data_IF_749461188209
#
_entry.id   IF_749461188209
#
_cell.length_a   1.000
_cell.length_b   1.000
_cell.length_c   1.000
_cell.angle_alpha   90.00
_cell.angle_beta   90.00
_cell.angle_gamma   90.00
#
_symmetry.space_group_name_H-M   'P 1'
#
loop_
_entity.id
_entity.type
_entity.pdbx_description
1 polymer ?
#
# COMPACT_ATOMS: atom_id res chain seq x y z
N UNK A 1 -29.20 -9.69 -0.78
CA UNK A 1 -29.30 -10.01 -2.21
C UNK A 1 -27.29 -8.90 -2.34
N UNK A 2 -26.92 -9.44 -3.35
CA UNK A 2 -25.89 -9.08 -3.58
C UNK A 2 -24.61 -10.05 -3.61
N UNK A 3 -23.22 -10.13 -4.35
CA UNK A 3 -22.14 -10.88 -4.09
C UNK A 3 -20.96 -11.09 -3.66
N UNK A 4 -20.44 -12.37 -3.42
CA UNK A 4 -19.61 -12.38 -2.42
C UNK A 4 -19.96 -12.57 -0.75
N UNK A 5 -20.90 -12.41 -0.44
CA UNK A 5 -21.62 -12.48 0.93
C UNK A 5 -21.11 -14.09 1.80
N UNK A 6 -20.07 -13.90 2.82
CA UNK A 6 -20.07 -15.23 3.29
C UNK A 6 -20.84 -15.21 4.89
N UNK A 7 -21.64 -16.12 4.99
CA UNK A 7 -23.12 -16.19 6.28
C UNK A 7 -24.27 -15.79 5.51
N UNK A 8 -24.94 -15.58 6.55
CA UNK A 8 -26.93 -15.21 6.26
C UNK A 8 -27.21 -14.01 6.43
N UNK A 9 -28.14 -13.90 5.31
CA UNK A 9 -29.02 -12.80 5.37
C UNK A 9 -28.26 -11.19 5.42
N UNK A 10 -26.94 -11.15 4.95
CA UNK A 10 -26.76 -10.06 4.66
C UNK A 10 -27.20 -9.41 2.85
N UNK A 11 -27.19 -8.28 3.14
CA UNK A 11 -27.41 -7.40 1.67
C UNK A 11 -26.53 -6.45 1.28
N UNK A 12 -26.03 -6.40 0.20
CA UNK A 12 -25.08 -5.96 -0.49
C UNK A 12 -23.45 -7.10 -1.04
N UNK A 13 -22.70 -6.30 -1.04
CA UNK A 13 -21.37 -7.36 -1.84
C UNK A 13 -20.19 -7.81 -0.68
N UNK A 14 -19.88 -8.37 -0.63
CA UNK A 14 -18.21 -8.77 0.44
C UNK A 14 -18.72 -8.72 1.84
N UNK A 15 -19.82 -8.79 2.30
CA UNK A 15 -20.15 -8.94 3.60
C UNK A 15 -19.51 -10.06 4.44
N UNK A 16 -19.11 -10.62 5.76
CA UNK A 16 -18.64 -11.52 5.96
C UNK A 16 -19.21 -11.72 7.66
N UNK A 17 -20.26 -13.02 8.31
CA UNK A 17 -21.13 -12.57 9.29
C UNK A 17 -22.18 -12.70 8.75
N UNK A 18 -23.30 -11.96 10.03
CA UNK A 18 -24.89 -12.61 9.38
C UNK A 18 -25.61 -11.11 9.72
N UNK A 19 -26.78 -11.04 8.59
CA UNK A 19 -27.25 -10.13 8.90
C UNK A 19 -26.78 -7.77 8.69
N UNK A 20 -25.68 -8.00 8.03
CA UNK A 20 -25.34 -7.29 7.69
C UNK A 20 -25.44 -6.68 6.26
N UNK A 21 -25.83 -5.15 6.42
CA UNK A 21 -26.12 -3.96 5.17
C UNK A 21 -25.47 -3.02 4.88
N UNK A 22 -24.97 -3.16 3.85
CA UNK A 22 -23.87 -2.16 2.95
C UNK A 22 -22.43 -3.12 1.94
N UNK A 23 -21.05 -2.68 1.82
CA UNK A 23 -20.01 -3.10 1.47
C UNK A 23 -18.94 -3.71 2.40
N UNK A 24 -18.55 -4.54 2.20
CA UNK A 24 -17.29 -4.82 2.88
C UNK A 24 -16.97 -4.98 4.67
N UNK A 25 -18.84 -5.32 5.29
CA UNK A 25 -18.57 -5.52 6.83
C UNK A 25 -17.59 -6.63 7.10
N UNK A 26 -17.51 -7.11 8.45
CA UNK A 26 -16.66 -8.17 9.33
C UNK A 26 -17.43 -8.10 10.14
N UNK A 27 -18.43 -9.21 10.74
CA UNK A 27 -19.11 -9.51 12.13
C UNK A 27 -20.68 -9.55 11.62
N UNK A 28 -21.48 -8.72 12.92
CA UNK A 28 -23.23 -9.09 12.79
C UNK A 28 -23.64 -7.80 12.77
N UNK A 29 -24.54 -7.54 11.65
CA UNK A 29 -25.76 -6.68 12.29
C UNK A 29 -25.27 -4.99 11.68
N UNK A 30 -24.03 -5.28 11.08
CA UNK A 30 -23.91 -3.57 10.77
C UNK A 30 -24.82 -3.00 9.47
N UNK A 31 -25.13 -1.66 9.53
CA UNK A 31 -26.46 -1.11 8.65
C UNK A 31 -25.44 0.16 7.74
N UNK A 32 -23.83 0.06 7.78
CA UNK A 32 -23.14 0.86 6.94
C UNK A 32 -21.96 0.17 6.30
N UNK A 33 -20.95 0.68 5.61
CA UNK A 33 -19.83 0.30 5.09
C UNK A 33 -18.45 0.04 6.03
N UNK A 34 -17.88 -0.58 5.37
CA UNK A 34 -16.38 -0.71 5.68
C UNK A 34 -16.26 -1.34 7.30
N UNK A 35 -17.15 -1.75 8.14
CA UNK A 35 -17.17 -2.16 9.45
C UNK A 35 -16.81 -3.17 9.75
N UNK A 36 -15.64 -3.16 11.05
CA UNK A 36 -15.65 -4.36 11.43
C UNK A 36 -16.02 -5.09 13.26
N UNK A 37 -16.88 -5.51 13.53
CA UNK A 37 -17.69 -5.15 14.45
C UNK A 37 -18.99 -5.83 14.63
N UNK A 38 -20.24 -5.42 15.66
CA UNK A 38 -21.32 -5.66 15.79
C UNK A 38 -21.99 -4.55 15.72
N UNK A 39 -23.32 -4.26 15.43
CA UNK A 39 -24.26 -3.19 15.26
C UNK A 39 -23.95 -2.17 14.96
N UNK A 40 -23.12 -1.53 14.06
CA UNK A 40 -22.59 -0.49 13.57
C UNK A 40 -23.17 0.07 12.65
N UNK A 41 -24.06 1.19 12.67
CA UNK A 41 -24.76 2.49 12.02
C UNK A 41 -24.36 3.61 11.00
N UNK A 42 -22.72 3.53 11.28
CA UNK A 42 -22.40 4.37 10.41
C UNK A 42 -20.88 4.48 10.34
N UNK A 43 -20.06 4.47 9.28
CA UNK A 43 -18.97 3.83 8.50
C UNK A 43 -17.84 4.31 10.11
N UNK A 44 -17.05 3.13 10.36
CA UNK A 44 -15.91 3.38 11.34
C UNK A 44 -14.79 4.55 10.68
N UNK A 45 -14.20 4.92 11.74
CA UNK A 45 -13.27 5.98 11.12
C UNK A 45 -12.13 4.73 11.75
N UNK A 46 -10.66 5.19 10.64
CA UNK A 46 -9.60 4.38 10.87
C UNK A 46 -8.32 4.86 11.41
N UNK A 47 -7.56 3.70 11.91
CA UNK A 47 -6.15 4.09 12.62
C UNK A 47 -5.29 4.60 11.30
N UNK A 48 -4.46 5.31 11.05
CA UNK A 48 -3.40 5.74 10.53
C UNK A 48 -2.42 5.88 11.53
N UNK A 49 -0.97 5.52 10.69
CA UNK A 49 0.25 5.17 11.76
C UNK A 49 -0.05 5.10 13.29
N UNK A 50 -0.75 4.00 13.68
CA UNK A 50 -1.28 3.48 15.12
C UNK A 50 -2.01 4.52 15.84
N UNK A 51 -2.31 5.56 15.08
CA UNK A 51 -3.46 6.33 16.05
C UNK A 51 -4.50 6.69 15.04
N UNK A 52 -5.80 6.93 16.03
CA UNK A 52 -7.19 7.25 15.47
C UNK A 52 -6.45 8.39 15.19
N UNK A 53 -7.51 8.47 13.67
CA UNK A 53 -7.82 9.34 12.91
C UNK A 53 -8.95 9.56 12.84
N UNK A 54 -9.82 11.50 12.04
CA UNK A 54 -11.01 11.47 11.68
C UNK A 54 -11.23 10.99 10.23
N UNK A 55 -11.11 9.87 9.66
CA UNK A 55 -10.86 9.48 8.19
C UNK A 55 -11.96 8.49 8.31
N UNK A 56 -12.65 8.03 8.03
CA UNK A 56 -13.00 6.68 7.33
C UNK A 56 -12.08 5.62 6.21
N UNK A 57 -12.92 4.48 6.16
CA UNK A 57 -12.03 3.64 5.16
C UNK A 57 -12.20 4.16 3.37
N UNK A 58 -13.19 4.92 3.53
CA UNK A 58 -14.24 5.07 2.36
C UNK A 58 -13.49 6.50 1.89
N UNK A 59 -12.72 7.53 2.92
CA UNK A 59 -12.06 8.74 2.58
C UNK A 59 -10.98 8.37 2.13
N UNK A 60 -9.68 7.54 2.52
CA UNK A 60 -8.68 7.16 2.09
C UNK A 60 -8.74 6.20 1.21
N UNK A 61 -9.76 5.41 0.25
CA UNK A 61 -10.19 4.94 -0.48
C UNK A 61 -10.13 5.78 -1.70
N UNK A 62 -11.30 7.03 -1.46
CA UNK A 62 -10.84 8.03 -2.31
C UNK A 62 -9.55 9.22 -2.47
N UNK A 63 -8.62 9.28 -0.85
CA UNK A 63 -7.69 10.08 -1.12
C UNK A 63 -6.73 9.66 -2.08
N UNK A 64 -6.45 11.06 -2.82
CA UNK A 64 -5.02 11.58 -3.23
C UNK A 64 -3.57 10.87 -2.84
N UNK A 65 -3.62 10.26 -1.74
CA UNK A 65 -2.11 10.07 -1.61
C UNK A 65 -2.85 8.46 -1.52
N UNK A 66 -3.74 7.92 -0.99
CA UNK A 66 -3.75 6.12 -1.47
C UNK A 66 -3.14 6.07 -2.92
N UNK A 67 -4.12 7.08 -3.19
CA UNK A 67 -3.80 6.88 -5.30
C UNK A 67 -2.35 6.66 -5.84
N UNK A 68 -1.79 8.03 -5.24
CA UNK A 68 -0.40 8.22 -5.48
C UNK A 68 0.34 6.78 -4.72
N UNK A 69 0.29 5.94 -3.56
CA UNK A 69 0.93 4.94 -3.14
C UNK A 69 0.81 3.98 -3.73
N UNK A 70 -0.33 3.16 -4.29
CA UNK A 70 -0.66 2.63 -5.57
C UNK A 70 0.16 2.50 -6.48
N UNK A 71 0.72 3.18 -6.91
CA UNK A 71 2.04 3.50 -8.15
C UNK A 71 3.16 3.40 -7.69
N UNK A 72 3.13 2.90 -6.25
CA UNK A 72 4.98 1.72 -6.15
C UNK A 72 4.79 1.02 -6.90
N UNK A 73 6.09 1.18 -7.43
CA UNK A 73 6.34 -0.26 -8.63
C UNK A 73 6.88 -1.41 -7.39
N UNK A 74 6.60 -2.82 -7.65
CA UNK A 74 6.73 -4.04 -6.93
C UNK A 74 7.54 -4.86 -7.65
N UNK A 75 7.65 -4.94 -8.92
CA UNK A 75 8.86 -5.58 -9.70
C UNK A 75 9.55 -4.59 -10.96
N UNK A 76 10.65 -3.95 -10.09
CA UNK A 76 11.60 -3.55 -10.95
C UNK A 76 12.86 -4.50 -11.23
N UNK A 77 12.73 -4.54 -12.35
CA UNK A 77 14.46 -5.00 -12.71
C UNK A 77 15.38 -3.48 -13.17
N UNK A 78 16.80 -3.82 -13.01
CA UNK A 78 17.30 -2.76 -13.24
C UNK A 78 18.55 -3.23 -14.21
N UNK A 79 19.01 -2.78 -15.43
CA UNK A 79 20.55 -3.38 -15.96
C UNK A 79 21.36 -2.70 -15.55
N UNK A 80 22.26 -3.83 -14.72
CA UNK A 80 23.62 -3.48 -14.36
C UNK A 80 25.32 -3.87 -15.39
N UNK A 81 25.42 -3.19 -15.75
CA UNK A 81 26.50 -3.06 -16.95
C UNK A 81 27.60 -3.60 -15.87
N UNK A 82 28.73 -4.36 -16.79
CA UNK A 82 29.67 -5.14 -16.18
C UNK A 82 30.75 -4.36 -15.54
N UNK A 83 30.80 -2.38 -15.56
CA UNK A 83 31.63 -2.19 -15.27
C UNK A 83 31.30 -1.35 -13.86
N UNK A 84 29.93 -1.78 -13.70
CA UNK A 84 29.14 -1.75 -12.30
C UNK A 84 29.17 -2.50 -11.45
N UNK A 85 29.61 -3.58 -12.15
CA UNK A 85 28.60 -4.97 -11.08
C UNK A 85 30.35 -5.34 -10.19
N UNK A 86 29.36 -5.71 -9.09
CA UNK A 86 30.44 -6.31 -7.61
C UNK A 86 31.32 -7.50 -8.26
N UNK A 87 32.47 -8.05 -7.63
CA UNK A 87 32.74 -9.23 -7.76
C UNK A 87 31.87 -10.63 -7.59
N UNK A 88 31.05 -10.61 -6.65
CA UNK A 88 30.54 -11.14 -6.05
C UNK A 88 29.07 -11.52 -7.52
N UNK A 89 28.86 -10.22 -8.08
CA UNK A 89 27.46 -10.29 -8.77
C UNK A 89 28.52 -10.63 -10.35
N UNK A 90 29.76 -11.22 -10.48
CA UNK A 90 30.76 -11.17 -11.42
C UNK A 90 30.48 -12.74 -11.24
N UNK A 91 30.99 -13.40 -9.92
CA UNK A 91 30.82 -14.76 -9.61
C UNK A 91 29.29 -15.84 -10.28
N UNK A 92 28.08 -15.07 -9.88
CA UNK A 92 27.03 -15.34 -9.58
C UNK A 92 26.36 -14.93 -11.12
N UNK A 93 26.70 -14.34 -11.75
CA UNK A 93 26.72 -14.29 -13.17
C UNK A 93 27.40 -14.25 -14.46
N UNK A 94 27.90 -15.00 -14.48
CA UNK A 94 28.97 -15.31 -15.68
C UNK A 94 29.14 -14.93 -17.30
N UNK A 95 27.42 -15.09 -17.47
CA UNK A 95 27.31 -14.59 -18.45
C UNK A 95 27.37 -13.05 -19.18
N UNK A 96 27.84 -12.33 -17.74
CA UNK A 96 28.22 -10.90 -18.13
C UNK A 96 29.39 -10.29 -19.38
N UNK A 97 29.94 -11.47 -19.51
CA UNK A 97 30.92 -11.42 -20.68
C UNK A 97 30.43 -11.30 -21.74
N UNK A 98 29.57 -11.80 -22.21
CA UNK A 98 28.78 -11.73 -23.58
C UNK A 98 27.60 -10.87 -23.76
N UNK A 99 27.03 -10.61 -22.41
CA UNK A 99 25.71 -9.67 -22.74
C UNK A 99 26.45 -8.35 -22.19
N UNK A 100 27.31 -8.03 -21.77
CA UNK A 100 27.90 -6.96 -21.40
C UNK A 100 27.02 -6.04 -19.94
N UNK A 101 26.75 -7.10 -18.81
CA UNK A 101 26.25 -6.82 -18.17
C UNK A 101 24.97 -8.11 -17.40
N UNK A 102 24.30 -7.55 -16.73
CA UNK A 102 22.87 -8.31 -16.04
C UNK A 102 21.75 -7.59 -16.05
N UNK A 103 20.40 -8.21 -16.00
CA UNK A 103 19.22 -7.62 -15.41
C UNK A 103 18.92 -8.12 -14.06
N UNK A 104 19.38 -7.31 -12.78
CA UNK A 104 18.80 -7.35 -11.27
C UNK A 104 17.69 -6.88 -10.95
N UNK A 105 16.90 -8.04 -10.51
CA UNK A 105 15.70 -7.54 -9.57
C UNK A 105 15.98 -6.77 -8.44
N UNK A 106 15.34 -5.81 -8.55
CA UNK A 106 15.49 -4.81 -7.69
C UNK A 106 14.44 -5.26 -6.18
N UNK A 107 15.40 -5.07 -4.62
CA UNK A 107 14.17 -5.38 -4.14
C UNK A 107 12.98 -4.29 -4.04
N UNK A 108 11.38 -4.81 -2.78
CA UNK A 108 10.66 -3.56 -3.23
C UNK A 108 10.71 -2.38 -2.50
N UNK A 109 12.18 -2.14 -1.33
CA UNK A 109 12.36 -1.30 -0.78
C UNK A 109 13.62 -0.02 -1.76
N UNK A 110 14.11 -0.95 -2.89
CA UNK A 110 14.96 0.28 -3.92
C UNK A 110 14.06 0.66 -4.45
N UNK A 111 12.93 -0.14 -5.35
CA UNK A 111 11.77 0.18 -5.87
C UNK A 111 10.81 1.51 -5.90
N UNK A 112 10.68 1.50 -4.72
CA UNK A 112 9.79 2.28 -3.47
C UNK A 112 10.68 3.51 -3.21
N UNK A 113 11.78 3.77 -3.23
CA UNK A 113 12.95 5.01 -2.78
C UNK A 113 13.54 5.73 -4.27
N UNK A 114 13.67 4.63 -5.65
CA UNK A 114 13.64 5.31 -7.06
C UNK A 114 12.00 5.95 -6.80
N UNK A 115 11.15 5.53 -6.83
CA UNK A 115 9.59 6.36 -7.24
C UNK A 115 9.47 7.37 -6.49
N UNK A 116 9.74 7.36 -4.90
CA UNK A 116 9.76 8.39 -4.44
C UNK A 116 10.56 9.75 -4.63
N UNK A 117 11.70 9.67 -4.94
CA UNK A 117 12.52 10.24 -5.35
C UNK A 117 12.15 10.82 -6.39
N UNK A 118 11.45 10.38 -7.39
CA UNK A 118 11.01 10.66 -8.65
C UNK A 118 9.72 11.85 -8.57
N UNK A 119 8.88 11.58 -7.26
CA UNK A 119 7.54 12.54 -7.08
C UNK A 119 8.27 13.89 -6.49
N UNK A 120 7.31 14.71 -7.67
CA UNK A 120 7.34 16.43 -6.84
C UNK A 120 6.90 16.68 -5.83
N UNK A 121 7.83 17.70 -5.26
CA UNK A 121 6.90 18.34 -3.97
C UNK A 121 6.20 18.19 -3.57
N UNK A 122 5.07 18.63 -4.10
CA UNK A 122 3.62 18.90 -4.18
C UNK A 122 3.43 17.61 -3.87
N UNK A 123 3.60 16.41 -4.68
CA UNK A 123 3.20 14.55 -4.98
C UNK A 123 3.53 14.74 -3.46
N UNK A 124 4.56 14.44 -3.18
CA UNK A 124 5.53 14.78 -1.23
C UNK A 124 4.24 14.62 -0.33
N UNK A 125 4.13 16.11 -0.36
CA UNK A 125 3.47 16.87 0.52
C UNK A 125 2.30 16.16 0.76
N UNK A 126 1.50 15.70 -0.50
CA UNK A 126 -0.08 15.39 -0.51
C UNK A 126 0.23 13.89 0.46
N UNK A 127 1.23 13.27 0.45
CA UNK A 127 1.72 12.24 0.89
C UNK A 127 1.90 12.29 2.84
N UNK A 128 3.06 13.25 2.96
CA UNK A 128 3.06 13.94 3.85
C UNK A 128 1.91 14.15 5.00
N UNK A 129 0.79 14.87 4.29
CA UNK A 129 -0.34 15.54 4.54
C UNK A 129 -1.34 14.20 5.24
N UNK A 130 -0.87 13.12 5.08
CA UNK A 130 -1.68 11.89 5.82
C UNK A 130 -2.10 12.19 7.08
N UNK A 131 -3.40 11.72 7.72
CA UNK A 131 -3.56 12.20 9.23
C UNK A 131 -2.60 11.08 9.84
N UNK A 132 -1.92 11.52 11.11
CA UNK A 132 -1.00 11.33 11.50
C UNK A 132 0.54 10.37 11.41
N UNK A 133 0.61 11.57 10.31
CA UNK A 133 2.50 11.03 8.99
C UNK A 133 3.33 10.97 10.05
N UNK A 134 3.50 9.73 10.01
CA UNK A 134 4.87 9.16 10.68
C UNK A 134 5.84 8.76 10.03
N UNK A 135 6.90 9.24 9.51
CA UNK A 135 8.14 8.83 8.87
C UNK A 135 8.81 7.12 9.02
N UNK A 136 9.40 7.15 10.19
CA UNK A 136 9.43 5.91 11.35
C UNK A 136 8.48 4.38 10.57
N UNK A 137 7.28 5.01 10.85
CA UNK A 137 6.38 3.62 10.52
C UNK A 137 6.28 3.94 8.78
N UNK A 138 6.18 4.62 8.08
CA UNK A 138 5.95 4.78 6.80
C UNK A 138 7.38 3.89 5.78
N UNK A 139 8.12 4.63 6.40
CA UNK A 139 9.16 3.40 6.19
C UNK A 139 9.33 2.09 6.80
N UNK A 140 9.07 1.51 7.68
CA UNK A 140 8.41 0.17 7.93
C UNK A 140 7.73 -0.43 7.17
N UNK A 141 5.99 0.03 6.65
CA UNK A 141 5.52 -0.29 5.88
C UNK A 141 5.91 -0.04 4.54
N UNK A 142 6.80 0.53 4.12
CA UNK A 142 6.69 0.25 2.28
C UNK A 142 8.63 0.74 1.68
N UNK A 143 9.40 0.41 2.99
CA UNK A 143 10.71 0.96 2.60
C UNK A 143 11.32 1.89 2.22
N UNK A 144 10.65 3.04 2.08
CA UNK A 144 11.06 4.26 1.86
C UNK A 144 11.28 5.13 2.84
N UNK A 145 12.06 6.12 2.42
CA UNK A 145 12.91 7.14 3.45
C UNK A 145 12.44 8.69 3.17
N UNK A 146 11.77 8.76 4.31
CA UNK A 146 11.29 10.25 4.22
C UNK A 146 12.37 11.04 5.14
N UNK A 147 13.69 11.85 4.56
CA UNK A 147 14.38 12.76 4.68
C UNK A 147 13.24 13.95 5.52
N UNK A 148 13.23 14.09 6.69
CA UNK A 148 12.88 15.07 7.57
C UNK A 148 13.77 16.63 7.13
N UNK A 149 13.17 17.50 6.45
CA UNK A 149 13.67 18.58 6.53
C UNK A 149 13.42 19.61 7.36
#
# INVERSE_FOLDING_TARGET
>A
TGDWNTGNRNTGDWNTGDWNTGLCNTGDWNKSSFNTGCFNTEEQKIMLFNKPSDMTYNDWLRSDARYLLNQIPKDVVEWVYEKDMTDEEKEAYPTYKTTGGYLKALDESECGQIWWDSLSEYQKNIIKSIPNFDAEIFEQCTGIKVVNE
#
